data_IF_794853511861
#
_entry.id   IF_794853511861
#
_cell.length_a   1.000
_cell.length_b   1.000
_cell.length_c   1.000
_cell.angle_alpha   90.00
_cell.angle_beta   90.00
_cell.angle_gamma   90.00
#
_symmetry.space_group_name_H-M   'P 1'
#
loop_
_entity.id
_entity.type
_entity.pdbx_description
1 polymer ?
#
# COMPACT_ATOMS: atom_id res chain seq x y z
N UNK A 1 67.76 4.83 -61.09
CA UNK A 1 66.13 4.67 -60.95
C UNK A 1 65.83 4.02 -59.96
N UNK A 2 64.56 4.35 -59.34
CA UNK A 2 64.07 3.78 -58.16
C UNK A 2 64.38 4.08 -56.58
N UNK A 3 63.83 5.10 -56.59
CA UNK A 3 63.39 5.33 -55.21
C UNK A 3 62.21 6.30 -54.99
N UNK A 4 60.47 5.75 -54.96
CA UNK A 4 59.75 5.92 -54.59
C UNK A 4 58.49 5.47 -54.45
N UNK A 5 58.38 4.60 -53.33
CA UNK A 5 57.12 3.70 -52.99
C UNK A 5 57.40 3.40 -51.68
N UNK A 6 57.53 3.62 -50.37
CA UNK A 6 57.53 3.63 -49.43
C UNK A 6 57.24 4.70 -48.27
N UNK A 7 55.98 5.18 -48.47
CA UNK A 7 55.22 6.16 -47.58
C UNK A 7 53.96 6.51 -47.89
N UNK A 8 53.24 4.98 -47.98
CA UNK A 8 51.55 5.66 -47.76
C UNK A 8 50.99 4.25 -47.36
N UNK A 9 51.30 3.69 -45.90
CA UNK A 9 51.08 2.89 -45.48
C UNK A 9 51.01 2.40 -43.77
N UNK A 10 50.94 3.74 -43.18
CA UNK A 10 51.03 3.97 -41.96
C UNK A 10 50.08 4.84 -41.06
N UNK A 11 48.62 5.45 -42.34
CA UNK A 11 48.01 6.17 -41.47
C UNK A 11 46.34 5.56 -41.87
N UNK A 12 46.29 4.56 -41.70
CA UNK A 12 44.76 3.86 -41.67
C UNK A 12 44.12 2.61 -40.60
N UNK A 13 45.15 3.25 -39.50
CA UNK A 13 45.12 1.91 -38.22
C UNK A 13 44.61 2.58 -36.98
N UNK A 14 44.46 4.42 -36.90
CA UNK A 14 44.30 5.02 -35.73
C UNK A 14 42.75 5.57 -35.73
N UNK A 15 41.48 5.05 -36.71
CA UNK A 15 40.28 5.80 -36.44
C UNK A 15 39.38 4.48 -36.14
N UNK A 16 39.37 2.92 -35.25
CA UNK A 16 38.23 2.74 -35.03
C UNK A 16 38.41 2.53 -33.48
N UNK A 17 38.57 3.07 -32.46
CA UNK A 17 38.68 2.95 -30.86
C UNK A 17 37.54 4.05 -30.48
N UNK A 18 36.96 4.74 -31.09
CA UNK A 18 36.09 5.40 -30.51
C UNK A 18 34.78 5.31 -30.99
N UNK A 19 33.96 3.84 -30.89
CA UNK A 19 32.52 3.77 -30.16
C UNK A 19 32.09 4.40 -29.08
N UNK A 20 31.18 5.42 -29.51
CA UNK A 20 30.85 6.23 -28.17
C UNK A 20 30.27 4.76 -27.23
N UNK A 21 30.39 4.71 -26.26
CA UNK A 21 29.66 4.60 -25.45
C UNK A 21 28.30 5.07 -24.80
N UNK A 22 27.47 5.44 -26.02
CA UNK A 22 25.84 5.49 -26.26
C UNK A 22 25.89 4.98 -24.49
N UNK A 23 26.31 5.35 -23.48
CA UNK A 23 25.33 4.96 -22.36
C UNK A 23 24.21 5.42 -22.86
N UNK A 24 23.12 3.68 -22.43
CA UNK A 24 21.81 4.20 -22.80
C UNK A 24 21.32 5.58 -21.71
N UNK A 25 21.55 6.35 -22.12
CA UNK A 25 20.93 7.62 -21.38
C UNK A 25 19.29 7.50 -21.45
N UNK A 26 19.04 6.84 -20.63
CA UNK A 26 17.56 6.76 -20.31
C UNK A 26 16.48 7.97 -20.12
N UNK A 27 15.57 7.96 -21.22
CA UNK A 27 15.34 9.24 -21.66
C UNK A 27 14.23 9.75 -20.13
N UNK A 28 14.80 10.63 -19.37
CA UNK A 28 14.06 11.08 -18.14
C UNK A 28 13.28 11.77 -18.51
N UNK A 29 12.99 12.05 -20.06
CA UNK A 29 11.73 12.87 -20.10
C UNK A 29 10.62 12.29 -19.96
N UNK A 30 10.28 10.64 -20.36
CA UNK A 30 9.69 9.99 -19.74
C UNK A 30 8.70 9.77 -18.53
N UNK A 31 7.08 10.13 -18.49
CA UNK A 31 6.87 10.56 -17.00
C UNK A 31 6.78 9.12 -16.44
N UNK A 32 7.29 9.32 -14.70
CA UNK A 32 7.52 8.05 -13.74
C UNK A 32 5.71 7.81 -13.83
N UNK A 33 5.67 6.57 -14.10
CA UNK A 33 4.39 6.38 -13.74
C UNK A 33 4.35 5.38 -12.34
N UNK A 34 2.86 5.73 -11.40
CA UNK A 34 2.99 5.08 -10.47
C UNK A 34 1.55 4.06 -10.18
N UNK A 35 1.47 2.87 -10.74
CA UNK A 35 -0.08 2.08 -10.33
C UNK A 35 -0.41 2.23 -8.89
N UNK A 36 -1.53 2.54 -8.61
CA UNK A 36 -2.03 2.79 -7.19
C UNK A 36 -3.15 1.45 -7.52
N UNK A 37 -3.15 0.55 -7.25
CA UNK A 37 -4.07 -0.74 -7.48
C UNK A 37 -5.64 -0.47 -6.72
N UNK A 38 -6.20 0.46 -6.11
CA UNK A 38 -7.48 0.84 -5.76
C UNK A 38 -7.60 2.28 -5.81
N UNK A 39 -9.21 2.85 -6.02
CA UNK A 39 -9.42 3.92 -6.36
C UNK A 39 -8.65 5.00 -5.57
N UNK A 40 -8.89 5.73 -6.69
CA UNK A 40 -8.81 7.47 -5.71
C UNK A 40 -9.74 7.22 -4.34
N UNK A 41 -8.55 8.32 -3.73
CA UNK A 41 -9.63 8.80 -1.73
C UNK A 41 -9.40 8.00 -0.88
N UNK A 42 -8.73 6.59 -1.18
CA UNK A 42 -8.43 5.64 -0.09
C UNK A 42 -7.08 6.22 0.68
N UNK A 43 -6.48 5.40 1.39
CA UNK A 43 -5.03 5.59 1.93
C UNK A 43 -3.97 5.45 1.14
N UNK A 44 -4.60 4.00 0.16
CA UNK A 44 -3.37 3.38 -1.01
C UNK A 44 -3.31 5.03 -1.84
N UNK A 45 -3.98 5.97 -2.10
CA UNK A 45 -3.52 6.67 -3.28
C UNK A 45 -3.61 8.10 -2.40
N UNK A 46 -3.76 8.34 -1.67
CA UNK A 46 -2.91 9.32 -0.69
C UNK A 46 -1.48 9.34 -0.39
N UNK A 47 -0.82 8.20 -0.25
CA UNK A 47 0.40 7.92 0.19
C UNK A 47 1.31 8.51 -1.48
N UNK A 48 0.84 8.31 -2.54
CA UNK A 48 1.93 8.82 -3.71
C UNK A 48 1.68 9.83 -3.65
N UNK A 49 0.40 10.38 -4.06
CA UNK A 49 0.06 11.74 -3.77
C UNK A 49 0.54 12.23 -2.70
N UNK A 50 0.26 12.33 -1.67
CA UNK A 50 1.25 13.17 -1.01
C UNK A 50 2.72 13.65 -1.00
N UNK A 51 3.92 12.93 -1.89
CA UNK A 51 5.18 12.94 -2.19
C UNK A 51 5.14 12.98 -3.44
N UNK A 52 4.27 13.42 -4.43
CA UNK A 52 3.96 13.50 -5.86
C UNK A 52 4.91 14.74 -6.77
N UNK A 53 4.68 15.68 -5.99
CA UNK A 53 5.46 17.32 -6.45
C UNK A 53 6.28 17.20 -6.10
N UNK A 54 7.06 16.73 -4.84
CA UNK A 54 8.45 16.66 -4.57
C UNK A 54 9.42 15.55 -5.01
N UNK A 55 8.62 14.52 -5.16
CA UNK A 55 9.25 13.18 -5.81
C UNK A 55 9.65 13.96 -7.37
N UNK A 56 8.53 14.54 -8.40
CA UNK A 56 8.97 14.90 -9.85
C UNK A 56 9.95 15.90 -9.48
N UNK A 57 10.02 16.75 -8.59
CA UNK A 57 11.34 17.94 -8.80
C UNK A 57 12.73 17.12 -8.22
N UNK A 58 12.82 15.87 -7.62
CA UNK A 58 13.61 15.35 -6.72
C UNK A 58 14.38 14.05 -8.23
N UNK A 59 13.35 13.46 -8.93
CA UNK A 59 13.80 13.01 -10.28
C UNK A 59 13.79 13.78 -11.62
N UNK A 60 13.48 15.04 -11.32
CA UNK A 60 13.55 15.62 -12.55
C UNK A 60 12.15 15.22 -14.11
N UNK A 61 11.41 14.36 -12.94
CA UNK A 61 10.71 13.55 -14.25
C UNK A 61 9.15 14.08 -13.92
N UNK A 62 7.89 14.29 -14.71
CA UNK A 62 7.04 14.04 -14.43
C UNK A 62 6.32 12.57 -13.17
N UNK A 63 6.00 13.18 -12.13
CA UNK A 63 5.30 11.46 -11.62
C UNK A 63 3.69 11.88 -11.88
N UNK A 64 3.14 10.44 -12.30
CA UNK A 64 2.00 10.23 -12.76
C UNK A 64 1.15 9.41 -11.77
N UNK A 65 0.10 9.64 -11.50
CA UNK A 65 -0.75 8.69 -10.66
C UNK A 65 -1.76 8.12 -11.10
N UNK A 66 -1.50 6.17 -11.37
CA UNK A 66 -2.33 5.45 -12.12
C UNK A 66 -3.20 4.58 -11.58
N UNK A 67 -4.82 5.11 -11.38
CA UNK A 67 -5.37 4.39 -10.48
C UNK A 67 -6.15 2.57 -11.20
N UNK A 68 -5.46 1.74 -10.50
CA UNK A 68 -5.87 0.51 -11.18
C UNK A 68 -6.52 -0.65 -10.48
N UNK A 69 -7.58 -0.15 -9.85
CA UNK A 69 -8.83 -0.93 -9.00
C UNK A 69 -9.28 -2.18 -9.83
N UNK A 70 -9.78 -2.81 -8.64
CA UNK A 70 -10.20 -4.38 -8.78
C UNK A 70 -9.78 -5.28 -7.85
N UNK A 71 -10.67 -6.26 -7.72
CA UNK A 71 -10.17 -7.98 -7.40
C UNK A 71 -8.73 -7.68 -6.14
N UNK A 72 -9.17 -7.00 -5.36
CA UNK A 72 -8.38 -6.42 -3.72
C UNK A 72 -6.70 -6.00 -4.58
N UNK A 73 -7.10 -5.58 -5.54
CA UNK A 73 -5.71 -4.55 -6.16
C UNK A 73 -4.97 -5.56 -7.00
N UNK A 74 -5.07 -6.95 -7.20
CA UNK A 74 -4.41 -8.05 -7.83
C UNK A 74 -4.33 -7.66 -9.14
N UNK A 75 -5.67 -6.71 -10.00
CA UNK A 75 -5.64 -6.10 -11.57
C UNK A 75 -4.58 -4.80 -11.38
N UNK A 76 -4.21 -4.26 -10.60
CA UNK A 76 -3.15 -3.09 -10.56
C UNK A 76 -2.12 -3.84 -10.67
N UNK A 77 -1.50 -4.60 -9.86
CA UNK A 77 -0.54 -5.43 -9.57
C UNK A 77 0.30 -6.33 -11.01
N UNK A 78 -1.07 -6.94 -11.26
CA UNK A 78 -1.13 -8.25 -12.53
C UNK A 78 -0.61 -6.97 -13.80
N UNK A 79 -1.06 -5.67 -13.58
CA UNK A 79 -0.26 -4.51 -14.95
C UNK A 79 1.16 -4.29 -14.72
N UNK A 80 1.39 -4.19 -13.34
CA UNK A 80 2.67 -3.77 -12.77
C UNK A 80 3.93 -4.68 -13.37
N UNK A 81 3.40 -6.43 -13.10
CA UNK A 81 4.14 -7.54 -13.41
C UNK A 81 4.18 -6.78 -15.17
N UNK A 82 3.26 -6.63 -15.55
CA UNK A 82 4.21 -6.95 -17.09
C UNK A 82 4.87 -5.28 -17.59
N UNK A 83 4.55 -4.32 -17.03
CA UNK A 83 5.21 -3.40 -17.60
C UNK A 83 6.85 -3.55 -17.62
N UNK A 84 7.15 -3.27 -19.04
CA UNK A 84 8.83 -3.00 -19.71
C UNK A 84 8.99 -2.08 -20.17
N UNK A 85 7.92 -0.60 -19.77
CA UNK A 85 8.69 0.38 -20.02
C UNK A 85 9.78 1.13 -19.22
N UNK A 86 9.95 0.42 -18.20
CA UNK A 86 11.23 0.79 -17.23
C UNK A 86 10.94 2.33 -16.45
N UNK A 87 10.01 2.51 -16.99
CA UNK A 87 9.30 3.86 -15.94
C UNK A 87 8.41 3.62 -15.31
N UNK A 88 7.89 2.37 -14.81
CA UNK A 88 7.01 2.16 -13.80
C UNK A 88 6.86 1.37 -12.32
N UNK A 89 6.36 1.81 -11.69
CA UNK A 89 6.12 1.84 -10.45
C UNK A 89 5.03 0.96 -9.88
N UNK A 90 4.84 0.45 -8.75
CA UNK A 90 3.74 0.30 -8.38
C UNK A 90 3.19 0.31 -6.61
N UNK A 91 2.56 0.93 -6.20
CA UNK A 91 1.83 1.09 -4.94
C UNK A 91 1.67 -0.88 -4.26
N UNK A 92 2.97 -0.79 -3.45
CA UNK A 92 2.75 -2.82 -2.90
C UNK A 92 1.76 -1.96 -1.60
N UNK A 93 0.83 -2.74 -1.02
CA UNK A 93 -0.19 -2.66 -0.06
C UNK A 93 0.26 -3.92 1.19
N UNK A 94 -0.08 -4.30 2.17
CA UNK A 94 -0.39 -5.29 2.88
C UNK A 94 -1.72 -6.43 2.34
N UNK A 95 -2.13 -6.07 2.16
CA UNK A 95 -3.66 -6.68 0.68
C UNK A 95 -2.75 -7.18 -0.16
N UNK A 96 -1.95 -6.52 -1.09
CA UNK A 96 -1.62 -6.67 -2.86
C UNK A 96 0.03 -8.01 -2.49
N UNK A 97 0.67 -7.60 -1.24
CA UNK A 97 1.70 -8.28 -0.95
C UNK A 97 1.87 -9.04 0.56
N UNK A 98 0.86 -9.45 0.71
CA UNK A 98 0.33 -9.72 1.95
C UNK A 98 -0.62 -11.02 2.25
N UNK A 99 -1.77 -10.25 1.77
CA UNK A 99 -2.84 -11.22 2.31
C UNK A 99 -3.41 -11.60 0.87
N UNK A 100 -3.80 -10.95 -0.06
CA UNK A 100 -3.79 -11.87 -1.63
C UNK A 100 -2.90 -13.02 -1.50
N UNK A 101 -1.34 -13.37 -1.14
CA UNK A 101 -0.91 -14.14 -1.59
C UNK A 101 -1.41 -15.49 -0.43
N UNK A 102 -2.01 -14.97 0.22
CA UNK A 102 -2.10 -16.15 1.47
C UNK A 102 -3.84 -16.51 1.13
N UNK A 103 -4.73 -15.89 0.27
CA UNK A 103 -5.98 -16.31 0.55
C UNK A 103 -6.53 -16.76 -1.15
N UNK A 104 -5.75 -16.23 -2.23
CA UNK A 104 -6.24 -16.45 -3.66
C UNK A 104 -5.64 -17.31 -4.00
N UNK A 105 -6.53 -18.63 -4.28
CA UNK A 105 -6.03 -20.13 -4.99
C UNK A 105 -5.62 -19.35 -6.18
N UNK A 106 -5.88 -18.32 -7.27
CA UNK A 106 -5.09 -18.11 -8.36
C UNK A 106 -5.08 -16.71 -8.22
N UNK A 107 -3.87 -16.23 -8.54
CA UNK A 107 -3.33 -14.72 -8.44
C UNK A 107 -2.71 -14.61 -9.49
N UNK A 108 -2.90 -13.56 -10.82
CA UNK A 108 -2.17 -13.28 -11.71
C UNK A 108 -0.84 -12.27 -11.43
N UNK A 109 -0.35 -12.86 -10.26
CA UNK A 109 1.10 -12.19 -10.43
C UNK A 109 1.09 -13.06 -8.98
N UNK A 110 2.93 -13.29 -8.77
CA UNK A 110 3.68 -13.46 -7.84
C UNK A 110 4.05 -12.13 -7.21
N UNK A 111 3.57 -11.96 -5.77
CA UNK A 111 4.21 -11.20 -4.89
C UNK A 111 5.70 -10.89 -4.55
N UNK A 112 6.34 -12.14 -4.52
CA UNK A 112 7.80 -12.35 -4.21
C UNK A 112 9.02 -12.21 -5.78
N UNK A 113 8.33 -12.98 -6.97
CA UNK A 113 8.99 -13.49 -7.96
C UNK A 113 8.70 -12.20 -9.16
N UNK A 114 7.74 -11.61 -8.93
CA UNK A 114 7.54 -10.63 -9.96
C UNK A 114 8.05 -9.52 -10.23
N UNK A 115 8.00 -8.88 -8.49
CA UNK A 115 8.46 -7.45 -7.90
C UNK A 115 10.21 -7.51 -7.17
N UNK A 116 11.03 -6.04 -7.39
CA UNK A 116 11.97 -5.63 -6.44
C UNK A 116 10.92 -4.62 -5.30
N UNK A 117 11.36 -5.03 -4.55
CA UNK A 117 10.93 -3.94 -3.55
C UNK A 117 12.16 -2.96 -3.52
N UNK A 118 11.36 -1.65 -3.46
CA UNK A 118 12.28 -0.16 -3.44
C UNK A 118 12.12 0.17 -2.39
N UNK A 119 11.06 0.09 -1.53
CA UNK A 119 11.05 0.81 0.29
C UNK A 119 9.49 0.52 0.50
N UNK A 120 9.50 0.52 1.45
CA UNK A 120 8.35 0.70 2.64
C UNK A 120 8.44 2.26 2.64
N UNK A 121 7.35 2.87 2.60
CA UNK A 121 6.78 4.49 2.09
C UNK A 121 6.71 4.67 3.37
N UNK A 122 4.83 3.82 4.29
CA UNK A 122 4.72 4.48 5.36
C UNK A 122 3.71 2.93 6.16
N UNK A 123 3.82 3.28 6.99
CA UNK A 123 2.94 2.48 8.25
C UNK A 123 1.73 2.90 8.21
N UNK A 124 0.82 2.46 8.36
CA UNK A 124 -0.88 2.49 8.53
C UNK A 124 -1.92 2.03 9.56
N UNK A 125 -1.86 2.74 10.29
CA UNK A 125 -2.72 2.07 11.16
C UNK A 125 -4.36 1.90 10.61
N UNK A 126 -4.79 0.57 11.23
CA UNK A 126 -6.28 -0.01 11.28
C UNK A 126 -6.97 0.45 11.97
N UNK A 127 -8.18 0.94 11.66
CA UNK A 127 -9.13 1.67 12.73
C UNK A 127 -10.78 0.88 12.34
N UNK A 128 -11.23 0.25 13.36
CA UNK A 128 -12.29 -0.01 13.52
C UNK A 128 -13.37 1.51 14.17
N UNK A 129 -14.12 1.54 12.54
CA UNK A 129 -15.14 2.79 12.76
C UNK A 129 -16.72 2.32 13.14
N UNK A 130 -17.74 2.98 13.29
CA UNK A 130 -19.23 2.57 13.15
C UNK A 130 -20.00 3.75 12.87
N UNK A 131 -20.49 4.29 12.17
CA UNK A 131 -21.92 4.76 12.26
C UNK A 131 -22.59 5.42 13.47
N UNK A 132 -22.85 6.25 14.26
CA UNK A 132 -23.36 6.09 15.82
C UNK A 132 -24.72 6.68 15.55
N UNK A 133 -25.01 6.81 14.54
CA UNK A 133 -26.67 7.10 14.17
C UNK A 133 -27.28 5.43 14.21
N UNK A 134 -26.41 4.48 13.73
CA UNK A 134 -27.19 3.14 13.61
C UNK A 134 -27.00 2.40 15.47
N UNK A 135 -25.43 2.14 15.46
CA UNK A 135 -24.77 1.75 16.61
C UNK A 135 -24.79 2.63 17.64
N UNK A 136 -25.27 2.68 18.96
CA UNK A 136 -24.90 3.72 20.06
C UNK A 136 -23.59 3.38 20.96
N UNK A 137 -23.00 2.49 19.98
CA UNK A 137 -22.11 2.00 21.41
C UNK A 137 -20.81 3.21 21.40
N UNK A 138 -20.17 3.35 22.16
CA UNK A 138 -19.18 4.51 22.77
C UNK A 138 -17.82 4.07 22.57
N UNK A 139 -17.75 2.96 22.86
CA UNK A 139 -16.18 2.27 23.06
C UNK A 139 -16.54 0.88 22.99
N UNK A 140 -15.39 0.30 22.78
CA UNK A 140 -15.06 -1.79 22.19
C UNK A 140 -15.96 -2.35 23.35
N UNK A 141 -15.98 -2.31 24.28
CA UNK A 141 -16.89 -3.48 24.86
C UNK A 141 -18.24 -2.64 25.01
N UNK A 142 -18.90 -1.69 24.89
CA UNK A 142 -20.07 -1.68 24.32
C UNK A 142 -20.53 -1.88 23.05
N UNK A 143 -19.37 -2.04 21.65
CA UNK A 143 -20.00 -2.41 20.53
C UNK A 143 -19.80 -4.22 20.80
N UNK A 144 -19.10 -4.93 21.18
CA UNK A 144 -18.86 -5.82 21.14
C UNK A 144 -19.91 -6.73 21.86
N UNK A 145 -20.71 -6.03 23.14
CA UNK A 145 -22.04 -6.42 23.63
C UNK A 145 -23.18 -5.89 22.80
N UNK A 146 -23.12 -4.89 22.00
CA UNK A 146 -24.33 -4.51 21.17
C UNK A 146 -24.18 -5.63 19.77
N UNK A 147 -22.82 -6.58 19.87
CA UNK A 147 -22.82 -7.34 18.62
C UNK A 147 -23.21 -8.61 18.93
N UNK A 148 -22.82 -8.71 19.80
CA UNK A 148 -23.49 -10.02 20.78
C UNK A 148 -25.20 -10.55 20.99
N UNK A 149 -25.69 -9.08 21.53
CA UNK A 149 -27.20 -8.88 21.71
C UNK A 149 -28.09 -9.21 20.22
N UNK A 150 -27.00 -9.20 18.83
CA UNK A 150 -27.61 -9.05 17.89
C UNK A 150 -26.74 -9.71 16.15
N UNK A 151 -26.82 -11.29 16.82
CA UNK A 151 -25.83 -12.38 16.20
C UNK A 151 -26.08 -12.24 14.68
N UNK A 152 -25.46 -12.16 13.69
CA UNK A 152 -25.76 -12.06 12.01
C UNK A 152 -26.41 -10.81 11.71
N UNK A 153 -27.33 -10.10 12.57
CA UNK A 153 -27.88 -8.85 11.71
C UNK A 153 -26.84 -7.64 10.95
N UNK A 154 -25.73 -7.69 11.95
CA UNK A 154 -24.87 -6.57 11.82
C UNK A 154 -23.60 -6.79 10.72
N UNK A 155 -23.80 -6.10 9.66
CA UNK A 155 -22.68 -6.07 8.76
C UNK A 155 -21.57 -5.18 8.71
N UNK A 156 -20.40 -5.25 8.22
CA UNK A 156 -19.69 -4.63 8.35
C UNK A 156 -18.47 -4.35 6.80
N UNK A 157 -18.38 -3.40 6.59
CA UNK A 157 -17.91 -3.02 4.90
C UNK A 157 -16.57 -3.00 5.33
N UNK A 158 -15.69 -3.77 4.06
CA UNK A 158 -13.88 -3.46 3.84
C UNK A 158 -13.95 -3.10 2.62
N UNK A 159 -12.32 -2.60 1.96
CA UNK A 159 -11.93 -1.91 0.88
C UNK A 159 -12.24 -3.35 -0.33
N UNK A 160 -12.59 -4.24 0.40
CA UNK A 160 -12.72 -5.35 -0.52
C UNK A 160 -12.24 -7.31 -0.41
N UNK A 161 -12.82 -8.32 -0.73
CA UNK A 161 -12.12 -9.43 -0.65
C UNK A 161 -10.91 -9.51 -0.63
N UNK A 162 -10.14 -10.12 0.17
CA UNK A 162 -8.85 -10.39 0.25
C UNK A 162 -7.57 -9.05 0.56
N UNK A 163 -8.88 -7.90 1.02
CA UNK A 163 -8.00 -6.88 1.50
C UNK A 163 -8.11 -6.78 3.15
N UNK A 164 -6.54 -5.89 3.89
CA UNK A 164 -6.06 -6.41 5.25
C UNK A 164 -7.50 -6.10 5.62
N UNK A 165 -8.41 -5.03 5.67
CA UNK A 165 -10.09 -4.59 6.59
C UNK A 165 -10.39 -6.08 6.25
N UNK A 166 -10.69 -7.01 5.29
CA UNK A 166 -11.14 -8.45 5.38
C UNK A 166 -10.72 -8.76 6.75
N UNK A 167 -9.49 -8.94 6.22
CA UNK A 167 -8.76 -9.62 7.65
C UNK A 167 -8.50 -9.02 8.74
N UNK A 168 -8.97 -8.27 9.09
CA UNK A 168 -8.99 -7.34 10.23
C UNK A 168 -10.51 -7.67 10.97
N UNK A 169 -11.15 -7.62 9.96
CA UNK A 169 -12.91 -7.82 10.67
C UNK A 169 -12.91 -9.12 10.62
N UNK A 170 -12.25 -10.21 10.15
CA UNK A 170 -12.41 -11.78 10.48
C UNK A 170 -11.25 -12.01 11.57
N UNK A 171 -10.22 -11.47 12.04
CA UNK A 171 -10.03 -11.65 13.05
C UNK A 171 -10.31 -10.99 14.26
N UNK A 172 -11.33 -9.70 14.00
CA UNK A 172 -12.33 -9.61 15.22
C UNK A 172 -13.54 -10.36 15.61
N UNK A 173 -14.21 -10.71 14.68
CA UNK A 173 -14.89 -12.10 14.92
C UNK A 173 -14.49 -12.75 15.54
N UNK A 174 -13.61 -13.53 15.11
CA UNK A 174 -12.50 -14.57 16.01
C UNK A 174 -12.12 -14.40 17.38
N UNK A 175 -12.13 -13.18 17.68
CA UNK A 175 -11.36 -12.62 18.84
C UNK A 175 -12.52 -12.59 20.22
N UNK A 176 -13.36 -11.54 19.17
CA UNK A 176 -14.57 -11.48 20.30
C UNK A 176 -15.76 -12.81 20.14
N UNK A 177 -15.66 -13.76 19.34
CA UNK A 177 -16.90 -14.29 18.95
C UNK A 177 -18.12 -14.04 19.17
N UNK A 178 -18.27 -12.66 17.91
CA UNK A 178 -19.12 -12.15 17.86
C UNK A 178 -19.62 -12.64 16.26
N UNK A 179 -20.97 -12.38 15.79
CA UNK A 179 -21.38 -12.96 14.16
C UNK A 179 -21.37 -11.66 13.64
N UNK A 180 -20.66 -11.60 12.86
CA UNK A 180 -21.28 -10.36 11.74
C UNK A 180 -20.80 -10.51 10.06
N UNK A 181 -21.92 -10.13 9.20
CA UNK A 181 -21.98 -10.07 7.80
C UNK A 181 -21.37 -9.37 7.00
N UNK A 182 -19.64 -10.02 6.29
CA UNK A 182 -19.39 -9.54 5.31
C UNK A 182 -19.55 -9.10 4.91
N UNK A 183 -19.76 -7.50 4.07
CA UNK A 183 -19.73 -6.64 2.59
C UNK A 183 -18.62 -6.29 2.10
N UNK A 184 -18.40 -6.73 1.06
CA UNK A 184 -16.82 -6.10 0.74
C UNK A 184 -17.14 -5.17 -0.76
N UNK A 185 -16.50 -4.34 -0.55
CA UNK A 185 -16.62 -2.89 -1.50
C UNK A 185 -15.32 -3.13 -2.57
N UNK A 186 -15.86 -2.23 -3.76
CA UNK A 186 -14.50 -1.69 -5.05
C UNK A 186 -13.50 -0.72 -4.64
N UNK A 187 -12.97 -1.03 -3.11
CA UNK A 187 -12.35 -0.08 -2.17
C UNK A 187 -12.52 0.99 -1.14
N UNK A 188 -12.01 1.83 -1.24
CA UNK A 188 -12.44 2.23 0.36
C UNK A 188 -13.24 3.40 0.02
N UNK A 189 -13.77 4.16 -0.85
CA UNK A 189 -14.57 5.37 -1.18
C UNK A 189 -15.88 4.78 -1.24
N UNK A 190 -16.42 4.18 -2.17
CA UNK A 190 -18.03 3.45 -2.28
C UNK A 190 -18.31 3.05 -0.93
N UNK A 191 -17.30 2.32 0.17
CA UNK A 191 -17.29 1.64 1.60
C UNK A 191 -17.84 2.71 2.27
N UNK A 192 -16.77 3.82 2.57
CA UNK A 192 -17.49 5.08 3.46
C UNK A 192 -18.45 5.66 3.28
N UNK A 193 -18.84 5.28 2.28
CA UNK A 193 -20.04 6.27 1.53
C UNK A 193 -20.72 5.36 2.17
N UNK A 194 -21.18 4.30 2.05
CA UNK A 194 -22.67 3.23 2.64
C UNK A 194 -22.40 3.17 4.08
N UNK A 195 -21.18 3.06 4.70
CA UNK A 195 -21.32 3.79 6.15
C UNK A 195 -22.11 4.88 6.79
N UNK A 196 -21.48 5.68 6.08
CA UNK A 196 -21.97 7.36 6.04
C UNK A 196 -23.28 7.37 6.23
N UNK A 197 -24.05 6.93 5.08
CA UNK A 197 -25.28 6.53 4.97
C UNK A 197 -25.92 5.84 5.72
N UNK A 198 -25.32 4.47 6.37
CA UNK A 198 -25.97 3.99 7.56
C UNK A 198 -26.32 2.38 7.22
N UNK A 199 -26.28 2.22 6.15
CA UNK A 199 -26.71 1.44 4.97
C UNK A 199 -25.61 -0.23 5.61
N UNK A 200 -24.34 -0.09 5.79
CA UNK A 200 -23.44 -0.39 6.35
C UNK A 200 -22.95 0.06 7.60
N UNK A 201 -23.36 -0.41 8.73
CA UNK A 201 -23.01 0.03 10.23
C UNK A 201 -21.52 0.18 10.55
N UNK A 202 -20.94 -0.56 10.22
CA UNK A 202 -19.27 -1.03 10.91
C UNK A 202 -18.42 -0.78 9.52
N UNK A 203 -17.14 -0.68 9.62
CA UNK A 203 -16.16 -0.60 8.86
C UNK A 203 -14.38 -0.83 8.99
N UNK A 204 -13.92 -2.04 8.77
CA UNK A 204 -12.87 -1.85 9.09
C UNK A 204 -11.54 -1.05 7.85
N UNK A 205 -11.24 -0.45 8.71
CA UNK A 205 -10.18 0.65 7.65
C UNK A 205 -9.16 1.14 7.93
N UNK A 206 -8.48 1.86 6.94
CA UNK A 206 -7.03 2.21 7.84
C UNK A 206 -7.31 3.66 8.24
N UNK A 207 -7.03 4.42 9.20
CA UNK A 207 -7.16 6.03 9.62
C UNK A 207 -7.03 6.69 8.49
N UNK A 208 -6.45 6.68 7.60
CA UNK A 208 -6.17 8.22 6.55
C UNK A 208 -7.40 8.10 5.88
N UNK A 209 -8.43 7.36 5.75
CA UNK A 209 -9.44 7.40 4.77
C UNK A 209 -9.94 8.04 5.86
N UNK A 210 -10.54 7.38 6.75
CA UNK A 210 -12.11 7.54 7.50
C UNK A 210 -11.28 9.04 8.63
N UNK A 211 -10.46 9.41 8.82
CA UNK A 211 -10.13 10.09 9.56
C UNK A 211 -11.10 11.74 9.53
N UNK A 212 -10.97 11.85 8.32
CA UNK A 212 -11.90 13.36 8.10
C UNK A 212 -13.97 12.97 8.67
N UNK A 213 -14.16 11.78 8.68
CA UNK A 213 -15.48 11.46 8.98
C UNK A 213 -15.60 11.62 10.45
N UNK A 214 -14.44 11.08 10.83
CA UNK A 214 -14.67 10.72 12.34
C UNK A 214 -13.70 12.21 13.17
N UNK A 215 -13.36 12.98 12.96
CA UNK A 215 -12.75 14.54 12.95
C UNK A 215 -14.54 15.05 13.15
N UNK A 216 -14.93 14.75 11.85
CA UNK A 216 -16.23 15.29 11.85
C UNK A 216 -17.91 14.88 12.38
N UNK A 217 -17.33 13.73 13.43
CA UNK A 217 -18.43 13.02 14.09
C UNK A 217 -19.58 12.45 13.54
N UNK A 218 -19.37 12.50 11.92
CA UNK A 218 -19.84 11.05 11.19
C UNK A 218 -19.97 9.94 11.49
N UNK A 219 -18.25 9.74 11.89
CA UNK A 219 -18.04 8.09 12.16
C UNK A 219 -17.62 8.60 13.59
N UNK A 220 -17.99 7.48 13.85
CA UNK A 220 -16.87 6.90 15.81
C UNK A 220 -16.19 5.90 15.59
N UNK A 221 -14.70 6.43 16.04
CA UNK A 221 -13.80 5.42 15.79
C UNK A 221 -13.63 4.66 17.21
N UNK A 222 -13.65 3.25 17.33
CA UNK A 222 -13.56 2.87 18.66
C UNK A 222 -12.85 1.95 18.99
N UNK A 223 -12.06 1.67 18.34
CA UNK A 223 -10.17 1.32 18.66
C UNK A 223 -9.92 1.20 17.18
N UNK A 224 -7.84 1.84 17.50
CA UNK A 224 -6.93 1.15 16.13
C UNK A 224 -6.04 0.20 16.61
N UNK A 225 -5.64 -0.20 15.32
CA UNK A 225 -4.21 -0.52 15.56
C UNK A 225 -3.02 -0.02 15.61
N UNK A 226 -2.45 0.34 16.84
CA UNK A 226 -1.14 0.58 16.93
C UNK A 226 -0.73 0.55 18.23
N UNK A 227 0.52 0.92 18.21
CA UNK A 227 1.47 0.30 19.88
C UNK A 227 1.14 1.47 20.77
N UNK A 228 0.32 3.03 20.17
CA UNK A 228 0.20 3.55 20.87
C UNK A 228 -1.51 4.38 20.51
N UNK A 229 -1.70 4.95 21.81
CA UNK A 229 -3.10 6.01 20.97
C UNK A 229 -2.19 7.38 20.01
N UNK A 230 -2.94 7.16 18.77
CA UNK A 230 -2.57 8.09 17.15
C UNK A 230 -2.59 9.35 18.07
N UNK A 231 -1.77 10.22 17.38
CA UNK A 231 -1.72 11.99 17.73
C UNK A 231 -2.83 12.59 17.17
N UNK A 232 -3.09 12.00 15.83
CA UNK A 232 -4.34 12.31 15.02
C UNK A 232 -5.90 12.17 15.96
N UNK A 233 -5.80 10.63 16.73
CA UNK A 233 -7.13 10.53 17.13
C UNK A 233 -6.39 9.95 19.09
N UNK A 234 -6.22 11.01 19.86
CA UNK A 234 -5.77 10.52 20.99
C UNK A 234 -6.62 9.86 22.11
N UNK A 235 -7.55 10.38 21.72
CA UNK A 235 -8.76 9.71 22.75
C UNK A 235 -9.47 8.45 22.47
N UNK A 236 -9.16 8.11 21.47
CA UNK A 236 -9.35 6.36 20.39
C UNK A 236 -8.03 5.45 21.02
N UNK A 237 -8.61 4.22 22.06
CA UNK A 237 -7.99 3.67 22.47
C UNK A 237 -6.97 2.57 21.13
N UNK A 238 -6.26 1.86 21.86
CA UNK A 238 -5.53 0.80 20.97
C UNK A 238 -6.10 -0.41 20.86
N UNK A 239 -6.34 -1.45 19.95
CA UNK A 239 -6.78 -2.94 20.45
C UNK A 239 -6.18 -3.31 21.78
N UNK A 240 -4.93 -3.17 22.09
CA UNK A 240 -4.01 -3.62 23.07
C UNK A 240 -4.97 -3.08 24.63
N UNK A 241 -5.22 -2.00 24.41
CA UNK A 241 -5.76 -1.09 25.68
C UNK A 241 -7.40 -1.42 25.90
N UNK A 242 -7.54 -1.86 24.58
CA UNK A 242 -9.42 -2.14 24.76
C UNK A 242 -9.15 -3.97 25.42
N UNK A 243 -8.36 -4.44 25.54
CA UNK A 243 -7.95 -5.84 26.36
C UNK A 243 -7.88 -6.81 24.81
N UNK A 244 -7.70 -6.57 23.78
CA UNK A 244 -7.01 -7.65 22.64
C UNK A 244 -6.25 -6.95 21.52
N UNK A 245 -4.63 -7.40 22.65
CA UNK A 245 -3.29 -7.35 21.83
C UNK A 245 -3.07 -7.80 20.75
N UNK A 246 -3.80 -8.81 20.58
CA UNK A 246 -3.71 -10.02 19.26
C UNK A 246 -4.79 -9.00 17.76
N UNK A 247 -5.19 -7.83 18.25
CA UNK A 247 -5.69 -7.06 17.07
C UNK A 247 -5.04 -6.43 16.28
N UNK A 248 -3.81 -5.93 17.40
CA UNK A 248 -2.77 -4.94 17.03
C UNK A 248 -1.93 -5.19 15.77
N UNK A 249 -2.72 -5.12 14.46
CA UNK A 249 -1.95 -5.39 13.43
C UNK A 249 -1.74 -4.21 12.55
N UNK A 250 -0.96 -3.52 12.65
CA UNK A 250 -0.69 -2.40 11.68
C UNK A 250 -0.79 -2.71 10.26
N UNK A 251 -1.09 -2.27 8.56
CA UNK A 251 -0.52 -1.76 7.92
C UNK A 251 0.53 -1.39 7.57
N UNK A 252 0.61 -1.53 6.30
CA UNK A 252 1.87 -0.48 5.26
C UNK A 252 1.63 -0.30 3.79
N UNK A 253 2.39 0.84 3.78
CA UNK A 253 2.38 0.91 2.28
C UNK A 253 4.01 1.40 1.43
N UNK A 254 4.06 0.54 1.05
CA UNK A 254 5.68 0.92 0.08
C UNK A 254 5.17 1.11 -1.17
N UNK A 255 6.65 0.96 -1.96
CA UNK A 255 6.84 0.46 -3.84
C UNK A 255 7.51 -0.54 -4.33
N UNK A 256 6.97 -0.90 -5.09
CA UNK A 256 7.87 -2.02 -6.09
C UNK A 256 8.03 -1.82 -7.13
N UNK A 257 9.33 -2.41 -7.82
CA UNK A 257 9.40 -2.31 -9.47
C UNK A 257 9.19 -3.45 -10.11
N UNK A 258 8.68 -3.93 -11.20
CA UNK A 258 9.06 -4.98 -11.92
C UNK A 258 10.21 -5.65 -11.82
N UNK A 259 9.82 -7.22 -11.74
CA UNK A 259 11.52 -7.87 -11.42
C UNK A 259 12.74 -7.69 -12.03
N UNK A 260 12.49 -7.25 -13.68
CA UNK A 260 13.39 -6.53 -14.57
C UNK A 260 13.80 -5.39 -14.39
N UNK A 261 13.60 -4.72 -13.78
CA UNK A 261 14.04 -3.38 -13.44
C UNK A 261 15.91 -3.37 -13.19
N UNK A 262 16.31 -2.53 -14.02
CA UNK A 262 17.74 -2.11 -13.63
C UNK A 262 17.92 -2.21 -11.97
N UNK A 263 19.01 -2.82 -11.60
CA UNK A 263 19.54 -2.31 -9.79
C UNK A 263 19.57 -0.88 -9.91
N UNK A 264 20.29 -0.20 -11.02
CA UNK A 264 20.39 1.32 -11.10
C UNK A 264 19.33 2.32 -10.84
N UNK A 265 18.32 1.70 -11.49
CA UNK A 265 16.65 2.58 -11.80
C UNK A 265 15.81 2.12 -10.47
N UNK A 266 16.60 1.03 -9.54
CA UNK A 266 16.20 1.31 -8.45
C UNK A 266 16.60 1.48 -7.19
N UNK A 267 17.76 1.61 -7.08
CA UNK A 267 18.33 2.83 -6.64
C UNK A 267 18.30 3.94 -6.50
N UNK A 268 18.03 4.06 -7.94
CA UNK A 268 17.65 5.71 -8.46
C UNK A 268 16.08 6.42 -7.44
N UNK A 269 15.32 5.55 -7.57
CA UNK A 269 13.58 5.56 -6.90
C UNK A 269 13.99 5.51 -5.48
N UNK A 270 14.85 4.64 -4.70
CA UNK A 270 14.75 4.18 -3.93
C UNK A 270 15.42 5.57 -2.98
N UNK A 271 16.57 6.15 -3.46
CA UNK A 271 17.38 7.42 -3.34
C UNK A 271 15.81 8.69 -2.97
N UNK A 272 15.63 8.87 -4.00
CA UNK A 272 14.61 9.92 -4.43
C UNK A 272 13.14 9.96 -3.34
N UNK A 273 12.27 8.77 -3.14
CA UNK A 273 11.78 8.40 -2.11
C UNK A 273 12.21 8.43 -0.83
N UNK A 274 13.36 8.31 -0.42
CA UNK A 274 14.40 8.32 0.76
C UNK A 274 14.33 9.81 1.12
N UNK A 275 14.57 10.55 0.15
CA UNK A 275 14.70 11.93 0.34
C UNK A 275 13.68 12.85 0.31
N UNK A 276 12.40 12.69 -0.55
CA UNK A 276 10.64 12.73 -0.63
C UNK A 276 10.32 12.65 1.00
N UNK A 277 10.79 11.35 1.45
CA UNK A 277 9.99 11.37 3.24
C UNK A 277 10.36 11.74 4.42
N UNK A 278 12.01 12.51 3.50
CA UNK A 278 12.70 14.17 4.54
C UNK A 278 11.88 15.32 4.48
N UNK A 279 11.24 15.16 3.70
CA UNK A 279 10.97 16.60 2.68
C UNK A 279 9.61 17.64 4.17
N UNK A 280 9.87 18.27 4.81
CA UNK A 280 8.97 18.33 5.91
C UNK A 280 7.11 18.94 5.40
N UNK A 281 7.40 19.09 4.40
CA UNK A 281 5.74 19.24 3.32
C UNK A 281 4.86 18.06 4.06
N UNK A 282 6.17 16.90 2.94
CA UNK A 282 5.44 15.83 3.02
C UNK A 282 4.95 14.68 4.47
N UNK A 283 6.28 14.77 5.72
CA UNK A 283 6.03 14.47 6.76
C UNK A 283 4.75 14.96 7.47
N UNK A 284 4.71 16.56 6.94
CA UNK A 284 3.22 16.98 7.89
C UNK A 284 1.88 16.62 7.02
N UNK A 285 2.04 16.28 5.56
CA UNK A 285 0.84 15.73 5.05
C UNK A 285 0.50 14.32 5.42
N UNK A 286 1.51 13.33 5.86
CA UNK A 286 1.55 11.77 6.04
C UNK A 286 1.02 12.23 7.52
N UNK A 287 1.13 13.07 8.65
CA UNK A 287 1.00 13.66 9.97
C UNK A 287 -0.04 13.00 10.27
N UNK A 288 -0.67 14.23 9.16
CA UNK A 288 -1.73 15.19 9.07
C UNK A 288 -2.81 13.65 8.80
N UNK A 289 -2.61 12.36 8.26
CA UNK A 289 -3.32 11.29 7.74
C UNK A 289 -3.21 10.40 8.78
N UNK A 290 -2.30 10.31 10.21
CA UNK A 290 -2.08 9.56 10.47
C UNK A 290 -1.44 8.50 10.18
N UNK A 291 -0.65 8.48 8.58
CA UNK A 291 0.41 7.80 8.40
C UNK A 291 2.17 8.02 8.84
N UNK A 292 2.81 7.43 9.01
CA UNK A 292 3.84 6.98 9.95
C UNK A 292 5.04 7.02 8.56
N UNK A 293 5.73 7.81 8.37
CA UNK A 293 6.74 7.63 7.42
C UNK A 293 7.82 6.13 7.51
N UNK A 294 8.21 5.61 6.95
CA UNK A 294 9.06 4.36 7.01
C UNK A 294 10.60 4.33 6.22
N UNK A 295 10.41 4.44 4.95
CA UNK A 295 11.91 4.66 4.47
C UNK A 295 12.83 3.75 4.57
N UNK A 296 12.28 2.43 4.31
CA UNK A 296 13.06 0.88 4.89
C UNK A 296 14.34 0.90 3.62
N UNK A 297 15.52 0.70 3.79
CA UNK A 297 16.15 -0.28 2.47
C UNK A 297 15.51 -1.30 1.04
N UNK A 298 15.80 -1.23 -0.09
CA UNK A 298 14.79 -2.30 -1.01
C UNK A 298 15.34 -3.82 -0.01
N UNK A 299 16.69 -3.95 0.34
CA UNK A 299 16.57 -5.37 0.68
C UNK A 299 15.43 -5.26 2.23
N UNK A 300 15.07 -4.80 2.76
CA UNK A 300 14.73 -4.69 4.38
C UNK A 300 13.01 -4.70 3.74
N UNK A 301 12.69 -4.23 2.65
CA UNK A 301 11.34 -4.15 2.55
C UNK A 301 11.13 -5.23 1.70
N UNK A 302 11.81 -5.60 0.96
CA UNK A 302 11.69 -7.03 0.33
C UNK A 302 11.57 -8.55 1.18
N UNK A 303 12.69 -8.56 1.97
CA UNK A 303 12.42 -9.49 3.26
C UNK A 303 11.26 -9.38 3.85
N UNK A 304 10.93 -8.04 4.14
CA UNK A 304 9.49 -7.85 5.19
C UNK A 304 8.22 -7.90 4.43
N UNK A 305 8.19 -8.21 2.92
CA UNK A 305 7.14 -8.83 2.62
C UNK A 305 7.18 -10.39 2.32
N UNK A 306 8.26 -11.04 2.15
CA UNK A 306 8.55 -12.31 2.29
C UNK A 306 7.55 -12.75 4.34
N UNK A 307 8.06 -11.94 4.83
CA UNK A 307 7.57 -12.24 6.32
C UNK A 307 6.28 -12.09 6.40
N UNK A 308 5.56 -10.94 5.48
CA UNK A 308 4.74 -10.63 6.04
C UNK A 308 3.23 -11.98 4.91
N UNK A 309 3.88 -12.26 4.00
CA UNK A 309 2.86 -13.74 3.17
C UNK A 309 3.09 -14.60 3.99
N UNK A 310 4.29 -14.71 5.12
CA UNK A 310 4.03 -15.86 6.27
C UNK A 310 3.22 -15.87 7.40
N UNK A 311 3.21 -14.83 7.65
CA UNK A 311 2.17 -14.14 8.50
C UNK A 311 0.55 -14.16 8.21
N UNK A 312 0.31 -14.01 7.34
CA UNK A 312 -1.39 -13.78 6.50
C UNK A 312 -1.59 -14.88 6.55
N UNK A 313 -0.62 -15.98 5.67
CA UNK A 313 -0.99 -17.41 5.21
C UNK A 313 -1.07 -18.30 6.88
N UNK A 314 -1.16 -17.97 7.89
CA UNK A 314 -1.08 -18.72 9.31
C UNK A 314 -2.21 -17.82 9.74
N UNK A 315 -2.74 -16.00 9.37
CA UNK A 315 -3.91 -15.80 10.32
C UNK A 315 -4.95 -16.61 9.09
N UNK A 316 -4.70 -16.17 7.68
CA UNK A 316 -5.86 -16.95 6.59
C UNK A 316 -5.97 -18.17 7.33
N UNK A 317 -5.30 -19.23 7.48
CA UNK A 317 -5.52 -20.47 7.63
C UNK A 317 -6.26 -20.96 8.95
N UNK A 318 -5.53 -19.81 10.09
CA UNK A 318 -6.49 -19.78 11.37
C UNK A 318 -8.32 -19.06 11.24
N UNK A 319 -8.44 -18.20 10.64
CA UNK A 319 -9.46 -17.84 10.49
C UNK A 319 -10.51 -18.50 8.97
N UNK A 320 -9.91 -19.66 8.76
CA UNK A 320 -10.67 -20.26 7.21
C UNK A 320 -10.98 -19.39 6.15
N UNK A 321 -10.11 -18.06 5.90
CA UNK A 321 -10.16 -17.50 4.95
C UNK A 321 -9.51 -18.29 3.54
N UNK A 322 -10.43 -18.62 2.43
CA UNK A 322 -9.98 -18.83 1.26
C UNK A 322 -11.09 -18.02 0.14
N UNK A 323 -10.07 -17.51 -1.04
CA UNK A 323 -11.09 -17.06 -1.84
C UNK A 323 -11.01 -17.45 -3.13
N UNK A 324 -11.43 -17.67 -4.02
CA UNK A 324 -11.66 -18.78 -5.81
C UNK A 324 -11.22 -17.84 -6.28
#
# INVERSE_FOLDING_TARGET
>A
MQRRSFMVSLSAAALTAAAPLAALAQDNSAPLRIIVPFPPGGATDMVPRNMQDVLSKLLGQTVVIDNKAGAGGSIGMAELARATDGNTLGVATLSTHGVNPAVYNKLPYDALTDFVGVTEVVKAPGVIVINPSVIPAKNFAELVTYLKANPGKISFATPGNGTIGHMWGAQFIKATGVEMVHIPYRGAGPAVNDVLGGQVPVYFDQVASSLPHIQSGKLRAIAVSWHEPLAVLPEVPTYAQAGHPELNAPSWFGLVAPKNTPPAQVARWQKAVAQALKDPIVVQRMDAQGLYVSGTSSADFTQQIAHEIAKMKQIAASANISIQ
#
